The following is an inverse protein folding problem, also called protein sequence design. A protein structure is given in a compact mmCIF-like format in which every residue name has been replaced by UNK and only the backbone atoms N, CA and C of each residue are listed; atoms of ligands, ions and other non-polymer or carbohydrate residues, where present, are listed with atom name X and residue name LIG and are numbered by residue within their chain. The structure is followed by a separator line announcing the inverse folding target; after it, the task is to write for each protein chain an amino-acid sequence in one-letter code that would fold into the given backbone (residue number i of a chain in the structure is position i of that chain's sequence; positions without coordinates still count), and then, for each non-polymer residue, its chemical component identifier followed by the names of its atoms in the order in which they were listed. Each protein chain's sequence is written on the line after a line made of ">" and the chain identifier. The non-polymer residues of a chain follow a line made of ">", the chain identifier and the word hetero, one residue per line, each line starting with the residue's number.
data_IF_086916781358
#
_entry.id   IF_086916781358
#
_cell.length_a   1.000
_cell.length_b   1.000
_cell.length_c   1.000
_cell.angle_alpha   90.00
_cell.angle_beta   90.00
_cell.angle_gamma   90.00
#
_symmetry.space_group_name_H-M   'P 1'
#
loop_
_entity.id
_entity.type
_entity.pdbx_description
1 polymer ?
#
# COMPACT_ATOMS: atom_id res chain seq x y z
N UNK A 1 25.61 -42.45 19.03
CA UNK A 1 26.69 -42.72 18.03
C UNK A 1 27.05 -41.99 16.23
N UNK A 2 26.41 -41.18 16.25
CA UNK A 2 27.71 -39.44 16.39
C UNK A 2 28.94 -39.91 15.79
N UNK A 3 28.70 -39.36 14.07
CA UNK A 3 29.78 -38.51 13.64
C UNK A 3 29.02 -38.92 12.20
N UNK A 4 28.61 -38.20 11.61
CA UNK A 4 28.48 -37.26 10.23
C UNK A 4 27.94 -36.30 9.78
N UNK A 5 27.90 -35.10 11.30
CA UNK A 5 27.46 -33.99 10.76
C UNK A 5 28.05 -32.94 10.96
N UNK A 6 29.30 -32.99 9.95
CA UNK A 6 30.57 -31.64 10.55
C UNK A 6 31.43 -31.56 8.78
N UNK A 7 30.58 -30.85 7.78
CA UNK A 7 31.78 -30.66 6.53
C UNK A 7 30.88 -30.10 5.45
N UNK A 8 29.44 -28.99 5.70
CA UNK A 8 29.33 -28.17 4.61
C UNK A 8 28.56 -26.71 5.14
N UNK A 9 29.66 -26.47 6.09
CA UNK A 9 29.35 -24.57 6.61
C UNK A 9 30.63 -24.52 6.43
N UNK A 10 30.89 -24.10 5.11
CA UNK A 10 31.81 -23.04 4.73
C UNK A 10 32.05 -22.64 3.19
N UNK A 11 31.18 -22.56 2.80
CA UNK A 11 31.02 -21.59 1.47
C UNK A 11 30.53 -19.71 1.48
N UNK A 12 31.03 -19.54 2.81
CA UNK A 12 31.54 -18.20 2.33
C UNK A 12 32.60 -17.72 2.93
N UNK A 13 33.57 -16.65 2.23
CA UNK A 13 35.15 -16.35 2.24
C UNK A 13 35.68 -17.02 1.58
N UNK A 14 35.41 -16.89 0.05
CA UNK A 14 36.66 -17.33 -0.97
C UNK A 14 36.79 -16.31 -1.76
N UNK A 15 37.08 -14.66 -1.25
CA UNK A 15 37.49 -13.78 -2.71
C UNK A 15 38.36 -13.12 -1.77
N UNK A 16 39.69 -13.32 -1.40
CA UNK A 16 40.85 -12.95 -0.41
C UNK A 16 41.84 -13.83 -0.50
N UNK A 17 43.13 -13.68 -1.90
CA UNK A 17 43.83 -14.67 -2.14
C UNK A 17 44.40 -14.54 -3.45
N UNK A 18 44.49 -13.45 -4.46
CA UNK A 18 45.03 -13.48 -5.31
C UNK A 18 46.67 -13.27 -4.71
N UNK A 19 47.38 -13.99 -4.54
CA UNK A 19 48.64 -13.67 -4.21
C UNK A 19 49.29 -13.62 -5.29
N UNK A 20 50.20 -12.05 -4.99
CA UNK A 20 51.32 -11.83 -5.59
C UNK A 20 52.37 -12.57 -5.98
N UNK A 21 51.69 -12.94 -7.65
CA UNK A 21 52.51 -13.19 -8.92
C UNK A 21 52.11 -12.33 -10.17
N UNK A 22 52.07 -11.06 -9.97
CA UNK A 22 52.61 -10.40 -11.64
C UNK A 22 53.20 -9.79 -11.60
N UNK A 23 54.57 -9.41 -10.73
CA UNK A 23 55.51 -8.11 -10.85
C UNK A 23 56.10 -8.40 -11.90
N UNK A 24 55.56 -7.59 -13.05
CA UNK A 24 56.00 -7.01 -14.21
C UNK A 24 55.11 -6.03 -14.99
N UNK A 25 56.12 -4.39 -14.43
CA UNK A 25 55.70 -3.51 -15.72
C UNK A 25 55.34 -3.46 -16.43
N UNK A 26 54.42 -2.36 -16.26
CA UNK A 26 53.61 -1.68 -17.31
C UNK A 26 53.84 -0.11 -17.08
N UNK A 27 54.57 0.72 -17.15
CA UNK A 27 54.35 2.35 -17.47
C UNK A 27 53.45 2.83 -17.05
N UNK A 28 53.08 3.79 -15.88
CA UNK A 28 52.11 4.75 -15.33
C UNK A 28 50.92 3.85 -15.20
N UNK A 29 51.38 3.50 -13.87
CA UNK A 29 50.11 3.09 -12.86
C UNK A 29 50.69 3.16 -11.85
N UNK A 30 50.91 4.17 -10.99
CA UNK A 30 51.20 4.29 -9.48
C UNK A 30 49.89 3.87 -8.38
N UNK A 31 50.47 3.26 -8.00
CA UNK A 31 49.88 1.78 -7.22
C UNK A 31 49.72 2.63 -5.58
N UNK A 32 50.35 3.61 -5.09
CA UNK A 32 50.32 4.17 -4.24
C UNK A 32 49.61 5.11 -4.45
N UNK A 33 49.17 5.82 -5.74
CA UNK A 33 48.07 7.04 -6.07
C UNK A 33 46.98 6.17 -6.04
N UNK A 34 46.96 4.96 -6.39
CA UNK A 34 45.56 3.93 -6.08
C UNK A 34 44.91 3.68 -4.73
N UNK A 35 45.76 3.35 -4.36
CA UNK A 35 45.95 3.21 -2.74
C UNK A 35 45.03 4.11 -1.86
N UNK A 36 45.52 5.51 -2.08
CA UNK A 36 45.54 6.66 -1.25
C UNK A 36 43.96 7.06 -2.21
N UNK A 37 43.63 6.81 -3.12
CA UNK A 37 42.78 6.89 -3.85
C UNK A 37 41.37 6.55 -3.11
N UNK A 38 41.75 4.98 -2.88
CA UNK A 38 40.86 4.24 -2.60
C UNK A 38 40.55 3.80 -1.51
N UNK A 39 41.40 4.59 -0.62
CA UNK A 39 41.23 5.33 0.81
C UNK A 39 40.08 6.12 0.79
N UNK A 40 40.18 7.17 0.13
CA UNK A 40 39.66 8.78 0.03
C UNK A 40 37.73 8.38 -0.48
N UNK A 41 38.45 6.94 -1.05
CA UNK A 41 36.66 7.22 -1.88
C UNK A 41 36.40 6.12 -0.82
N UNK A 42 36.89 5.32 0.14
CA UNK A 42 35.96 4.59 0.96
C UNK A 42 35.66 5.41 2.61
N UNK A 43 36.11 6.73 2.75
CA UNK A 43 36.01 7.59 3.54
C UNK A 43 35.02 8.38 2.99
N UNK A 44 35.07 8.63 1.61
CA UNK A 44 33.88 9.33 0.91
C UNK A 44 32.37 8.74 0.68
N UNK A 45 32.42 7.40 0.80
CA UNK A 45 31.28 6.11 0.84
C UNK A 45 30.88 6.22 2.25
N UNK A 46 31.57 5.94 3.56
CA UNK A 46 31.13 6.24 4.76
C UNK A 46 30.64 7.63 4.76
N UNK A 47 31.36 8.86 4.57
CA UNK A 47 30.66 10.13 4.80
C UNK A 47 29.36 10.41 4.53
N UNK A 48 29.05 9.52 2.89
CA UNK A 48 27.70 9.62 2.62
C UNK A 48 27.03 8.60 2.90
N UNK A 49 27.26 7.72 3.15
CA UNK A 49 26.65 6.57 3.79
C UNK A 49 25.78 7.32 5.75
N UNK A 50 26.36 8.32 5.78
CA UNK A 50 26.33 8.28 7.40
C UNK A 50 25.53 10.07 6.88
N UNK A 51 25.38 10.58 5.79
CA UNK A 51 24.76 11.75 5.57
C UNK A 51 23.33 11.85 5.22
N UNK A 52 23.71 10.29 4.45
CA UNK A 52 22.06 9.69 4.34
C UNK A 52 21.06 9.14 4.95
N UNK A 53 21.97 8.25 5.96
CA UNK A 53 21.15 7.90 6.97
C UNK A 53 20.62 8.97 8.25
N UNK A 54 21.68 10.33 8.55
CA UNK A 54 20.89 11.16 9.31
C UNK A 54 19.95 12.08 8.51
N UNK A 55 19.85 12.10 7.06
CA UNK A 55 18.76 12.74 6.45
C UNK A 55 17.64 11.79 6.65
N UNK A 56 17.62 10.89 6.31
CA UNK A 56 17.00 9.52 6.51
C UNK A 56 15.94 9.80 7.86
N UNK A 57 17.04 9.56 8.61
CA UNK A 57 16.43 10.03 10.08
C UNK A 57 15.42 11.53 10.86
N UNK A 58 15.60 12.19 9.93
CA UNK A 58 15.63 13.68 10.73
C UNK A 58 13.99 13.54 9.27
N UNK A 59 14.04 13.20 8.36
CA UNK A 59 12.95 13.34 7.53
C UNK A 59 11.15 12.42 8.30
N UNK A 60 12.34 11.32 9.15
CA UNK A 60 11.29 10.42 9.56
C UNK A 60 10.53 10.93 10.52
N UNK A 61 11.66 11.69 11.58
CA UNK A 61 11.44 12.67 12.94
C UNK A 61 10.12 13.35 12.42
N UNK A 62 10.67 14.15 11.58
CA UNK A 62 9.93 15.26 11.31
C UNK A 62 8.34 14.78 10.89
N UNK A 63 8.32 13.74 9.66
CA UNK A 63 7.13 13.08 9.35
C UNK A 63 6.30 12.78 10.66
N UNK A 64 6.91 11.80 11.64
CA UNK A 64 5.99 11.58 12.51
C UNK A 64 5.52 12.97 13.73
N UNK A 65 6.62 13.58 13.54
CA UNK A 65 6.08 14.88 14.30
C UNK A 65 5.00 15.59 14.14
N UNK A 66 5.52 15.94 12.18
CA UNK A 66 4.06 16.60 11.89
C UNK A 66 2.68 15.28 11.70
N UNK A 67 3.14 14.22 11.75
CA UNK A 67 1.73 13.43 11.53
C UNK A 67 1.03 13.50 13.10
N UNK A 68 1.64 13.10 14.03
CA UNK A 68 1.14 13.56 15.78
C UNK A 68 1.20 14.65 15.84
N UNK A 69 1.49 15.81 15.63
CA UNK A 69 1.06 17.03 15.98
C UNK A 69 -0.23 17.74 15.54
N UNK A 70 -0.20 17.62 13.95
CA UNK A 70 -1.81 17.30 13.09
C UNK A 70 -2.76 16.21 13.59
N UNK A 71 -2.55 15.19 14.29
CA UNK A 71 -3.52 13.94 14.74
C UNK A 71 -4.16 15.43 16.25
N UNK A 72 -2.96 15.46 16.89
CA UNK A 72 -2.92 15.98 18.17
C UNK A 72 -3.63 17.39 18.10
N UNK A 73 -3.86 18.06 17.11
CA UNK A 73 -4.14 19.37 16.77
C UNK A 73 -5.95 19.07 16.56
N UNK A 74 -6.04 17.93 15.23
CA UNK A 74 -7.21 18.09 15.18
C UNK A 74 -8.13 17.48 16.04
N UNK A 75 -8.00 16.24 17.18
CA UNK A 75 -8.37 15.65 17.93
C UNK A 75 -8.53 16.91 19.14
N UNK A 76 -8.17 17.93 19.42
CA UNK A 76 -8.28 19.05 20.12
C UNK A 76 -9.22 19.70 19.50
N UNK A 77 -9.52 20.18 18.37
CA UNK A 77 -10.54 20.82 17.63
C UNK A 77 -11.69 20.02 17.67
N UNK A 78 -11.84 18.76 17.42
CA UNK A 78 -13.27 17.95 17.75
C UNK A 78 -13.53 17.81 18.97
N UNK A 79 -12.36 17.84 20.08
CA UNK A 79 -12.89 17.62 21.98
C UNK A 79 -13.38 19.66 22.07
N UNK A 80 -13.61 20.19 21.14
CA UNK A 80 -14.35 21.56 21.65
C UNK A 80 -15.04 21.50 21.21
N UNK A 81 -16.22 22.10 21.71
CA UNK A 81 -17.97 21.80 21.72
C UNK A 81 -17.53 23.34 20.82
N UNK A 82 -17.85 22.99 19.46
CA UNK A 82 -18.12 24.25 17.93
C UNK A 82 -18.79 24.47 18.49
N UNK A 83 -19.08 26.09 18.38
CA UNK A 83 -21.00 27.37 18.45
C UNK A 83 -21.58 26.89 17.20
N UNK A 84 -23.04 26.11 17.22
CA UNK A 84 -23.63 25.87 16.41
C UNK A 84 -23.56 26.88 15.32
N UNK A 85 -23.62 26.32 13.94
CA UNK A 85 -23.71 27.49 12.82
C UNK A 85 -25.40 27.70 12.74
N UNK A 86 -25.47 29.43 11.94
CA UNK A 86 -26.65 29.78 11.70
C UNK A 86 -27.53 28.35 10.59
N UNK A 87 -28.75 28.52 10.60
CA UNK A 87 -29.35 27.12 9.61
C UNK A 87 -29.28 27.77 8.30
N UNK A 88 -29.22 27.05 7.82
CA UNK A 88 -29.25 26.84 6.11
C UNK A 88 -29.33 25.69 5.72
N UNK A 89 -29.20 25.82 4.34
CA UNK A 89 -29.31 24.38 3.17
C UNK A 89 -28.20 23.62 3.84
N UNK A 90 -27.06 23.64 3.82
CA UNK A 90 -25.91 23.11 4.36
C UNK A 90 -25.82 23.03 5.91
N UNK A 91 -26.08 21.72 6.52
CA UNK A 91 -26.09 21.13 7.63
C UNK A 91 -24.29 20.91 8.19
N UNK A 92 -23.67 22.26 8.74
CA UNK A 92 -22.51 22.41 9.26
C UNK A 92 -22.32 21.02 10.71
N UNK A 93 -23.11 20.86 10.99
CA UNK A 93 -23.06 19.94 12.37
C UNK A 93 -23.23 18.67 12.00
N UNK A 94 -24.17 18.16 10.77
CA UNK A 94 -23.62 16.46 10.04
C UNK A 94 -22.40 16.92 9.22
N UNK A 95 -21.60 17.80 8.66
CA UNK A 95 -20.45 17.67 8.02
C UNK A 95 -19.48 17.51 9.46
N UNK A 96 -19.76 18.20 10.44
CA UNK A 96 -18.92 17.88 11.12
C UNK A 96 -18.71 16.30 12.07
N UNK A 97 -19.49 15.80 12.21
CA UNK A 97 -19.99 14.87 12.86
C UNK A 97 -19.85 13.57 11.95
N UNK A 98 -20.07 14.19 10.58
CA UNK A 98 -19.38 12.90 9.48
C UNK A 98 -18.07 13.18 9.34
N UNK A 99 -17.01 14.19 9.76
CA UNK A 99 -15.75 14.33 10.00
C UNK A 99 -15.25 13.85 10.86
N UNK A 100 -15.97 13.95 12.06
CA UNK A 100 -15.88 13.15 13.60
C UNK A 100 -15.64 11.38 13.38
N UNK A 101 -16.63 11.51 12.79
CA UNK A 101 -16.96 9.24 12.79
C UNK A 101 -15.67 9.05 11.76
N UNK A 102 -15.60 10.07 10.71
CA UNK A 102 -14.38 9.61 9.83
C UNK A 102 -12.60 9.88 10.36
N UNK A 103 -12.76 10.47 11.56
CA UNK A 103 -11.61 10.49 12.21
C UNK A 103 -11.45 9.51 13.47
N UNK A 104 -12.88 9.29 13.90
CA UNK A 104 -12.78 7.95 14.94
C UNK A 104 -12.39 6.65 14.65
N UNK A 105 -12.72 6.70 12.99
CA UNK A 105 -12.58 5.36 12.31
C UNK A 105 -11.12 5.89 11.51
N UNK A 106 -10.17 5.89 12.32
CA UNK A 106 -9.02 6.43 11.89
C UNK A 106 -9.12 5.99 9.91
N UNK A 107 -8.16 7.27 9.74
CA UNK A 107 -7.75 7.31 8.45
C UNK A 107 -6.35 6.26 8.42
N UNK A 108 -6.47 4.92 8.27
CA UNK A 108 -5.25 3.88 8.60
C UNK A 108 -6.22 2.81 9.31
N UNK A 109 -7.23 2.88 9.63
CA UNK A 109 -7.83 1.76 10.34
C UNK A 109 -9.68 1.45 10.15
N UNK A 110 -10.05 1.28 8.86
CA UNK A 110 -11.00 0.30 8.62
C UNK A 110 -10.71 -0.93 8.06
N UNK A 111 -11.45 -2.40 8.23
CA UNK A 111 -11.54 -3.09 7.83
C UNK A 111 -11.44 -3.13 6.64
N UNK A 112 -10.79 -3.46 5.46
CA UNK A 112 -11.19 -3.03 4.29
C UNK A 112 -11.41 -3.82 3.14
N UNK A 113 -12.45 -3.61 2.71
CA UNK A 113 -13.24 -4.25 1.14
C UNK A 113 -12.42 -4.17 0.36
N UNK A 114 -11.43 -4.80 -0.32
CA UNK A 114 -10.57 -4.33 -1.22
C UNK A 114 -11.12 -5.28 -2.89
N UNK A 115 -11.24 -4.76 -3.94
CA UNK A 115 -11.89 -5.38 -4.61
C UNK A 115 -10.42 -4.89 -5.87
N UNK A 116 -9.84 -5.68 -6.70
CA UNK A 116 -8.96 -5.95 -7.93
C UNK A 116 -9.47 -6.18 -9.35
N UNK A 117 -9.09 -5.39 -10.00
CA UNK A 117 -9.63 -4.97 -11.38
C UNK A 117 -8.27 -4.82 -12.73
N UNK A 118 -9.08 -4.53 -13.78
CA UNK A 118 -8.72 -4.55 -15.02
C UNK A 118 -9.15 -3.45 -15.63
N UNK A 119 -8.27 -3.15 -16.44
CA UNK A 119 -8.60 -2.08 -17.71
C UNK A 119 -9.17 -3.29 -18.78
N UNK A 120 -8.34 -4.02 -18.55
CA UNK A 120 -9.19 -5.05 -19.96
C UNK A 120 -10.34 -6.04 -19.34
N UNK A 121 -10.99 -5.48 -18.15
CA UNK A 121 -12.12 -6.06 -18.41
C UNK A 121 -13.41 -5.09 -19.14
N UNK A 122 -14.71 -5.70 -19.74
CA UNK A 122 -14.94 -5.03 -20.96
C UNK A 122 -16.15 -3.62 -19.56
N UNK A 123 -16.12 -2.78 -20.61
CA UNK A 123 -16.19 -1.40 -20.07
C UNK A 123 -17.57 -1.09 -19.19
N UNK A 124 -18.44 -1.36 -19.27
CA UNK A 124 -19.82 -1.55 -18.65
C UNK A 124 -19.91 -2.49 -17.28
N UNK A 125 -18.98 -3.71 -17.57
CA UNK A 125 -18.96 -4.48 -16.06
C UNK A 125 -18.05 -4.07 -14.85
N UNK A 126 -16.95 -3.50 -15.43
CA UNK A 126 -16.25 -2.24 -15.08
C UNK A 126 -16.34 -1.04 -13.89
N UNK A 127 -17.36 -0.16 -14.90
CA UNK A 127 -18.02 0.90 -14.51
C UNK A 127 -19.27 0.46 -13.15
N UNK A 128 -19.74 -0.65 -13.81
CA UNK A 128 -20.70 -1.50 -12.33
C UNK A 128 -19.57 -1.43 -11.26
N UNK A 129 -18.54 -2.30 -11.58
CA UNK A 129 -17.38 -2.84 -10.34
C UNK A 129 -17.25 -1.82 -9.36
N UNK A 130 -16.84 -0.46 -9.99
CA UNK A 130 -16.29 0.75 -9.60
C UNK A 130 -17.04 1.21 -8.55
N UNK A 131 -18.74 1.86 -9.16
CA UNK A 131 -19.94 2.31 -8.69
C UNK A 131 -20.44 1.47 -7.42
N UNK A 132 -20.21 0.26 -7.43
CA UNK A 132 -20.66 -0.63 -6.07
C UNK A 132 -20.10 -0.99 -5.50
N UNK A 133 -18.55 -0.75 -5.56
CA UNK A 133 -17.41 -0.69 -4.87
C UNK A 133 -17.36 0.47 -3.95
N UNK A 134 -17.68 1.34 -4.53
CA UNK A 134 -17.46 2.68 -4.20
C UNK A 134 -19.19 3.01 -3.18
N UNK A 135 -19.76 2.78 -3.53
CA UNK A 135 -20.95 2.68 -2.45
C UNK A 135 -20.76 1.83 -1.14
N UNK A 136 -20.37 0.42 -1.23
CA UNK A 136 -19.72 -0.16 -0.30
C UNK A 136 -19.16 0.26 0.67
N UNK A 137 -18.53 1.20 0.26
CA UNK A 137 -17.50 2.12 1.12
C UNK A 137 -15.95 1.21 0.47
N UNK A 138 -15.77 0.32 0.10
CA UNK A 138 -14.49 -0.19 -0.67
C UNK A 138 -13.68 0.49 -1.66
N UNK A 139 -12.15 -0.47 -1.81
CA UNK A 139 -11.74 0.17 -2.93
C UNK A 139 -11.43 -0.42 -3.94
N UNK A 140 -11.30 -0.08 -5.27
CA UNK A 140 -10.99 -0.73 -6.76
C UNK A 140 -9.37 -0.35 -6.49
N UNK A 141 -8.63 -1.52 -6.75
CA UNK A 141 -7.21 -1.69 -6.63
C UNK A 141 -7.24 -2.16 -8.24
N UNK A 142 -6.06 -1.35 -9.40
CA UNK A 142 -5.60 -2.16 -10.14
C UNK A 142 -3.74 -1.73 -10.06
N UNK A 143 -3.51 -2.88 -11.08
CA UNK A 143 -1.86 -2.99 -10.55
C UNK A 143 -1.30 -2.15 -10.85
N UNK A 144 -1.56 -1.69 -12.53
CA UNK A 144 -0.38 -0.46 -12.41
C UNK A 144 -1.25 0.18 -13.87
N UNK A 145 -0.38 0.85 -14.47
CA UNK A 145 -0.84 1.75 -15.71
C UNK A 145 -0.89 0.53 -16.85
N UNK A 146 -1.84 0.86 -17.58
CA UNK A 146 -1.82 -0.10 -19.33
C UNK A 146 -0.70 0.82 -19.91
N UNK A 147 0.26 0.10 -20.63
CA UNK A 147 1.65 0.23 -21.36
C UNK A 147 2.12 1.09 -21.02
N UNK A 148 2.30 1.39 -19.41
CA UNK A 148 3.37 1.98 -19.00
C UNK A 148 2.66 3.53 -18.88
N UNK A 149 1.32 3.91 -19.07
CA UNK A 149 1.22 5.63 -19.57
C UNK A 149 -0.59 6.00 -18.56
N UNK A 150 0.38 6.20 -17.90
CA UNK A 150 -0.41 6.98 -16.88
C UNK A 150 -1.97 7.77 -17.60
N UNK A 151 -1.24 8.66 -19.24
CA UNK A 151 -2.43 9.24 -19.74
C UNK A 151 -3.21 9.05 -20.05
N UNK A 152 -3.25 7.16 -20.25
CA UNK A 152 -4.12 6.33 -21.20
C UNK A 152 -5.01 5.75 -20.07
N UNK A 153 -4.34 5.20 -18.64
CA UNK A 153 -5.46 5.12 -17.64
C UNK A 153 -6.60 5.86 -17.15
N UNK A 154 -6.12 7.41 -17.22
CA UNK A 154 -6.76 8.55 -16.98
C UNK A 154 -7.59 8.87 -18.27
N UNK A 155 -7.68 8.36 -19.21
CA UNK A 155 -8.50 8.77 -20.20
C UNK A 155 -9.29 7.44 -20.06
N UNK A 156 -8.75 6.33 -19.70
CA UNK A 156 -10.01 5.16 -20.47
C UNK A 156 -11.03 5.59 -18.90
N UNK A 157 -10.26 5.39 -17.94
CA UNK A 157 -10.92 5.20 -16.56
C UNK A 157 -12.05 6.21 -17.00
N UNK A 158 -11.75 8.18 -17.37
CA UNK A 158 -12.39 9.02 -17.48
C UNK A 158 -13.44 8.50 -18.71
N UNK A 159 -13.68 7.87 -19.65
CA UNK A 159 -14.41 7.28 -20.24
C UNK A 159 -15.70 6.41 -19.47
N UNK A 160 -15.32 6.00 -18.01
CA UNK A 160 -15.91 4.32 -17.58
C UNK A 160 -16.55 5.24 -16.68
N UNK A 161 -16.19 6.09 -15.71
CA UNK A 161 -16.35 6.24 -14.37
C UNK A 161 -17.07 7.89 -14.70
N UNK A 162 -18.39 8.40 -14.51
CA UNK A 162 -18.82 9.13 -14.82
C UNK A 162 -18.77 10.85 -13.86
N UNK A 163 -19.15 9.92 -12.18
CA UNK A 163 -19.01 10.75 -11.29
C UNK A 163 -17.18 10.37 -10.66
N UNK A 164 -17.04 12.06 -9.98
CA UNK A 164 -15.45 12.37 -9.56
C UNK A 164 -15.49 11.35 -8.17
N UNK A 165 -16.27 11.34 -7.58
CA UNK A 165 -16.46 11.03 -6.32
C UNK A 165 -16.01 9.05 -6.34
N UNK A 166 -16.77 8.66 -7.26
CA UNK A 166 -16.08 7.43 -7.78
C UNK A 166 -14.48 7.33 -7.67
N UNK A 167 -13.79 7.95 -8.53
CA UNK A 167 -12.44 8.38 -8.48
C UNK A 167 -11.85 7.82 -7.59
N UNK A 168 -12.33 8.50 -6.28
CA UNK A 168 -11.73 8.96 -4.69
C UNK A 168 -11.64 7.21 -4.62
N UNK A 169 -12.47 6.04 -4.88
CA UNK A 169 -11.89 4.95 -4.37
C UNK A 169 -11.28 3.99 -5.42
N UNK A 170 -10.70 4.58 -5.84
CA UNK A 170 -9.57 3.91 -7.33
C UNK A 170 -8.31 3.48 -6.90
N UNK A 171 -7.37 3.10 -6.65
CA UNK A 171 -6.15 3.34 -6.27
C UNK A 171 -5.12 2.38 -7.44
N UNK A 172 -4.09 2.37 -7.27
CA UNK A 172 -3.14 1.34 -8.05
C UNK A 172 -2.45 0.92 -7.28
N UNK A 173 -1.77 -0.45 -6.72
CA UNK A 173 -1.01 -0.77 -5.97
C UNK A 173 -0.15 -1.90 -6.58
N UNK A 174 0.31 -2.71 -6.85
CA UNK A 174 0.51 -3.53 -7.14
C UNK A 174 1.31 -4.33 -5.98
N UNK A 175 1.80 -4.00 -4.64
CA UNK A 175 1.97 -4.68 -3.98
C UNK A 175 0.69 -5.48 -3.12
N UNK A 176 -0.04 -4.42 -3.51
CA UNK A 176 -1.51 -5.72 -2.45
C UNK A 176 -1.78 -6.65 -3.56
N UNK A 177 -1.97 -6.59 -4.69
CA UNK A 177 -2.00 -7.94 -5.66
C UNK A 177 -0.91 -9.24 -5.29
N UNK A 178 0.35 -8.48 -4.58
CA UNK A 178 1.40 -9.38 -4.47
C UNK A 178 0.43 -9.84 -3.24
N UNK A 179 0.09 -9.72 -2.41
CA UNK A 179 0.34 -9.35 -0.66
C UNK A 179 -0.77 -10.77 -0.75
N UNK A 180 -1.91 -10.34 -1.28
CA UNK A 180 -3.37 -11.48 -1.76
C UNK A 180 -3.15 -12.51 -2.79
N UNK A 181 -2.01 -12.92 -3.67
CA UNK A 181 -1.77 -13.57 -4.53
C UNK A 181 -2.68 -13.86 -5.81
N UNK A 182 -3.09 -12.30 -6.25
CA UNK A 182 -4.46 -12.07 -7.54
C UNK A 182 -3.52 -12.38 -8.45
N UNK A 183 -3.81 -13.69 -9.14
CA UNK A 183 -3.59 -13.69 -10.66
C UNK A 183 -5.23 -13.81 -11.23
N UNK A 184 -6.00 -12.92 -10.91
CA UNK A 184 -7.63 -13.24 -11.82
C UNK A 184 -7.89 -12.13 -11.48
N UNK A 185 -9.03 -11.32 -12.17
CA UNK A 185 -9.54 -10.16 -11.67
C UNK A 185 -11.11 -10.44 -12.42
N UNK A 186 -11.76 -9.97 -12.23
CA UNK A 186 -12.14 -9.35 -10.94
C UNK A 186 -11.96 -10.28 -9.06
N UNK A 187 -11.31 -9.79 -8.72
CA UNK A 187 -11.25 -10.51 -7.28
C UNK A 187 -11.44 -9.67 -6.17
N UNK A 188 -12.29 -10.15 -4.74
CA UNK A 188 -12.51 -9.53 -4.13
C UNK A 188 -12.36 -9.92 -3.20
N UNK A 189 -11.81 -9.34 -1.94
CA UNK A 189 -10.86 -9.59 -0.66
C UNK A 189 -11.91 -8.69 0.55
N UNK A 190 -11.61 -9.12 1.30
CA UNK A 190 -12.93 -8.81 2.92
C UNK A 190 -11.22 -8.64 3.69
N UNK A 191 -10.66 -7.59 4.51
CA UNK A 191 -9.82 -7.77 5.34
C UNK A 191 -10.28 -7.93 6.83
N UNK A 192 -10.05 -8.82 7.71
CA UNK A 192 -10.18 -8.38 9.14
C UNK A 192 -10.03 -7.73 10.16
N UNK A 193 -9.03 -6.89 9.73
CA UNK A 193 -8.26 -5.57 10.42
C UNK A 193 -7.65 -4.90 9.61
N UNK A 194 -6.60 -3.77 9.90
CA UNK A 194 -5.65 -3.15 8.93
C UNK A 194 -4.33 -3.96 9.13
N UNK A 195 -3.80 -3.62 7.88
CA UNK A 195 -2.20 -4.14 7.50
C UNK A 195 -1.27 -2.90 6.72
N UNK A 196 0.01 -3.04 7.37
CA UNK A 196 0.65 -2.46 6.52
C UNK A 196 1.66 -3.28 5.42
N UNK A 197 1.31 -2.76 4.03
CA UNK A 197 2.13 -3.08 3.20
C UNK A 197 3.86 -3.22 3.03
N UNK A 198 4.33 -4.35 3.44
CA UNK A 198 5.80 -3.57 3.73
C UNK A 198 6.64 -3.44 2.00
N UNK A 199 7.95 -2.31 2.11
CA UNK A 199 8.44 -2.24 1.06
C UNK A 199 9.79 -2.59 1.01
N UNK A 200 10.05 -3.14 0.14
CA UNK A 200 11.27 -4.13 -0.44
C UNK A 200 11.19 -5.32 -1.41
N UNK A 201 12.39 -5.39 -2.31
CA UNK A 201 12.23 -6.69 -2.77
C UNK A 201 12.03 -8.02 -2.75
N UNK A 202 12.44 -8.30 -1.71
CA UNK A 202 12.66 -9.34 -0.58
C UNK A 202 11.30 -9.43 0.10
N UNK A 203 10.31 -8.53 0.34
CA UNK A 203 9.57 -8.03 1.12
C UNK A 203 7.74 -8.81 0.89
N UNK A 204 7.67 -10.11 1.71
CA UNK A 204 6.51 -10.28 1.78
C UNK A 204 5.44 -10.23 2.69
N UNK A 205 4.30 -9.28 2.42
CA UNK A 205 3.36 -8.84 3.38
C UNK A 205 2.72 -10.16 4.47
N UNK A 206 2.43 -9.51 5.17
CA UNK A 206 1.66 -10.65 6.25
C UNK A 206 0.18 -9.99 6.32
N UNK A 207 -0.19 -10.42 5.46
CA UNK A 207 -1.71 -10.12 5.53
C UNK A 207 -2.53 -10.64 6.52
N UNK A 208 -3.45 -9.61 7.63
CA UNK A 208 -4.50 -10.67 8.19
C UNK A 208 -5.43 -11.16 8.11
N UNK A 209 -5.79 -12.12 8.62
CA UNK A 209 -7.43 -13.27 8.25
C UNK A 209 -8.18 -12.30 7.12
N UNK A 210 -8.47 -12.93 6.18
CA UNK A 210 -9.36 -12.48 5.23
C UNK A 210 -10.29 -13.10 4.24
N UNK A 211 -11.37 -12.58 3.53
CA UNK A 211 -11.87 -13.95 2.66
C UNK A 211 -11.61 -13.33 1.10
N UNK A 212 -11.77 -14.01 0.72
CA UNK A 212 -11.71 -14.13 -0.99
C UNK A 212 -12.65 -14.79 -1.88
N UNK A 213 -12.96 -14.16 -2.79
CA UNK A 213 -13.72 -14.62 -3.75
C UNK A 213 -12.98 -14.40 -5.63
N UNK A 214 -13.24 -15.38 -6.56
CA UNK A 214 -12.81 -14.69 -6.96
C UNK A 214 -13.26 -15.12 -8.44
N UNK A 215 -13.72 -14.23 -9.20
CA UNK A 215 -14.88 -14.44 -10.70
C UNK A 215 -15.75 -13.25 -11.01
N UNK A 216 -16.53 -13.08 -12.15
CA UNK A 216 -17.21 -12.42 -12.47
C UNK A 216 -18.33 -12.45 -11.84
N UNK A 217 -18.44 -12.00 -10.28
CA UNK A 217 -20.05 -11.85 -9.63
C UNK A 217 -20.06 -10.06 -9.56
N UNK A 218 -21.36 -10.29 -8.89
CA UNK A 218 -21.57 -8.68 -8.44
C UNK A 218 -20.85 -8.32 -7.18
N UNK A 219 -20.57 -7.49 -6.37
CA UNK A 219 -19.88 -6.51 -5.64
C UNK A 219 -21.27 -7.06 -4.60
N UNK A 220 -22.49 -6.92 -4.42
CA UNK A 220 -23.61 -7.63 -3.62
C UNK A 220 -23.54 -9.01 -3.30
N UNK A 221 -23.20 -9.76 -4.16
CA UNK A 221 -23.08 -11.38 -4.21
C UNK A 221 -21.88 -11.72 -3.33
N UNK A 222 -20.90 -11.11 -3.41
CA UNK A 222 -19.15 -11.18 -3.11
C UNK A 222 -19.10 -11.04 -1.44
N UNK A 223 -20.33 -9.51 -1.01
CA UNK A 223 -20.30 -9.77 0.23
C UNK A 223 -21.27 -10.38 1.46
N UNK A 224 -22.52 -10.51 0.11
CA UNK A 224 -23.52 -11.30 1.04
C UNK A 224 -22.64 -12.96 1.31
N UNK A 225 -22.40 -13.45 0.28
CA UNK A 225 -21.47 -14.91 -0.10
C UNK A 225 -20.23 -14.52 1.64
N UNK A 226 -19.64 -13.59 1.67
CA UNK A 226 -18.78 -13.18 3.10
C UNK A 226 -19.39 -13.16 4.51
N UNK A 227 -20.19 -12.79 3.81
CA UNK A 227 -21.67 -13.04 5.29
C UNK A 227 -21.89 -14.22 5.58
N UNK A 228 -22.89 -14.63 4.54
CA UNK A 228 -23.08 -16.38 5.16
C UNK A 228 -22.25 -16.95 5.15
N UNK A 229 -20.77 -17.25 4.69
CA UNK A 229 -19.76 -18.01 5.29
C UNK A 229 -19.04 -17.89 6.15
N UNK A 230 -19.36 -17.01 6.94
CA UNK A 230 -18.93 -16.20 8.62
C UNK A 230 -17.21 -16.32 8.71
N UNK A 231 -16.24 -16.17 7.67
CA UNK A 231 -15.61 -16.06 7.85
C UNK A 231 -14.70 -14.89 7.59
N UNK A 232 -13.33 -14.46 8.15
CA UNK A 232 -12.67 -13.78 8.90
C UNK A 232 -13.60 -11.99 8.36
N UNK A 233 -13.52 -12.10 7.26
CA UNK A 233 -13.81 -10.84 6.80
C UNK A 233 -15.56 -10.09 6.63
N UNK A 234 -16.21 -11.68 7.54
CA UNK A 234 -17.72 -11.35 7.34
C UNK A 234 -18.07 -9.96 8.22
N UNK A 235 -17.77 -9.49 9.01
CA UNK A 235 -17.95 -8.35 9.71
C UNK A 235 -17.63 -7.07 8.89
N UNK A 236 -16.70 -6.84 7.95
CA UNK A 236 -16.33 -6.20 6.94
C UNK A 236 -17.35 -6.18 5.97
N UNK A 237 -17.45 -7.32 5.44
CA UNK A 237 -18.81 -7.41 4.56
C UNK A 237 -20.10 -7.30 4.44
N UNK A 238 -20.21 -7.76 6.08
CA UNK A 238 -21.96 -7.10 6.37
C UNK A 238 -22.01 -5.17 6.37
N UNK A 239 -20.94 -4.91 6.88
CA UNK A 239 -20.87 -3.34 6.98
C UNK A 239 -20.92 -2.34 5.43
N UNK A 240 -19.87 -3.40 4.72
CA UNK A 240 -19.95 -2.91 3.09
C UNK A 240 -21.24 -3.20 2.31
N UNK A 241 -22.16 -4.20 2.93
CA UNK A 241 -23.26 -4.69 2.04
C UNK A 241 -24.45 -4.11 2.67
N UNK A 242 -24.90 -3.86 4.04
CA UNK A 242 -25.23 -2.73 4.81
C UNK A 242 -25.44 -1.33 3.58
N UNK A 243 -24.10 -1.07 3.67
CA UNK A 243 -23.90 0.63 2.77
C UNK A 243 -24.46 0.70 1.41
N UNK A 244 -23.60 -0.85 0.75
CA UNK A 244 -24.20 -0.96 -0.72
C UNK A 244 -25.64 -0.83 -0.67
N UNK A 245 -26.02 -1.40 0.39
CA UNK A 245 -28.35 -1.69 -0.04
C UNK A 245 -28.76 -0.64 0.60
N UNK A 246 -28.19 -0.11 1.08
CA UNK A 246 -28.55 1.55 1.95
C UNK A 246 -28.75 2.82 0.59
N UNK A 247 -27.71 2.57 -0.31
CA UNK A 247 -27.26 3.37 -1.85
C UNK A 247 -28.29 2.62 -2.57
N UNK A 248 -29.31 1.67 -2.44
CA UNK A 248 -30.00 1.45 -3.53
C UNK A 248 -31.05 2.21 -3.46
N UNK A 249 -31.60 2.74 -4.86
CA UNK A 249 -32.97 3.62 -4.94
C UNK A 249 -34.31 3.22 -4.29
#
# INVERSE_FOLDING_TARGET
>A
MMRRYLLVTATIIAVASVSALLAQTVDGIDIQAIKQRSADLQADAEAFVNQVKDRGSSFREDATSVHEGGTANMRQVSKTELPKGPAGPIDFDEIVQGASSNLEAGKGEAPQFIVFASLSMPPQSLKKLITDTARAGGVVVFRGFPNNSMKQFASRLGKIVDRQDDFANVGIDPRLFRAFDVQAVPTYVAVSSDFNLCAGFSCRTVVPPYDRIVGNVTVEYALDSFVEGNGPGARVAAIGLANLRKALP
#
